data_IF_807554503608
#
_entry.id   IF_807554503608
#
_cell.length_a   1.000
_cell.length_b   1.000
_cell.length_c   1.000
_cell.angle_alpha   90.00
_cell.angle_beta   90.00
_cell.angle_gamma   90.00
#
_symmetry.space_group_name_H-M   'P 1'
#
loop_
_entity.id
_entity.type
_entity.pdbx_description
1 polymer ?
#
# COMPACT_ATOMS: atom_id res chain seq x y z
N UNK A 1 -19.00 -8.36 -34.49
CA UNK A 1 -19.19 -9.46 -33.94
C UNK A 1 -18.45 -9.39 -32.54
N UNK A 2 -16.97 -8.83 -32.17
CA UNK A 2 -16.25 -9.08 -31.64
C UNK A 2 -16.34 -8.18 -30.13
N UNK A 3 -16.98 -6.95 -30.61
CA UNK A 3 -17.49 -6.35 -29.21
C UNK A 3 -19.10 -6.51 -28.48
N UNK A 4 -19.71 -7.12 -28.74
CA UNK A 4 -20.77 -7.70 -28.36
C UNK A 4 -20.52 -8.67 -27.17
N UNK A 5 -19.58 -9.68 -27.55
CA UNK A 5 -19.02 -10.36 -26.77
C UNK A 5 -18.09 -9.95 -25.33
N UNK A 6 -17.64 -8.53 -25.16
CA UNK A 6 -16.96 -8.31 -24.12
C UNK A 6 -18.31 -7.30 -22.81
N UNK A 7 -19.08 -6.86 -23.94
CA UNK A 7 -20.11 -6.34 -23.05
C UNK A 7 -20.68 -7.39 -22.13
N UNK A 8 -20.88 -8.71 -22.27
CA UNK A 8 -21.34 -10.41 -21.95
C UNK A 8 -20.29 -10.19 -20.78
N UNK A 9 -19.31 -10.83 -20.86
CA UNK A 9 -18.41 -11.33 -20.06
C UNK A 9 -18.14 -10.26 -19.08
N UNK A 10 -18.17 -8.61 -18.77
CA UNK A 10 -18.30 -7.67 -18.04
C UNK A 10 -19.92 -7.85 -17.11
N UNK A 11 -20.85 -7.97 -17.82
CA UNK A 11 -22.05 -8.43 -17.28
C UNK A 11 -21.84 -9.42 -15.96
N UNK A 12 -21.09 -10.63 -16.51
CA UNK A 12 -21.52 -12.11 -15.81
C UNK A 12 -20.46 -11.50 -14.86
N UNK A 13 -19.41 -10.73 -14.74
CA UNK A 13 -18.64 -10.69 -13.66
C UNK A 13 -19.11 -10.31 -12.53
N UNK A 14 -19.90 -9.02 -13.16
CA UNK A 14 -21.07 -8.07 -12.02
C UNK A 14 -21.89 -8.98 -11.80
N UNK A 15 -22.36 -10.22 -12.03
CA UNK A 15 -23.17 -10.91 -11.91
C UNK A 15 -22.96 -12.01 -10.82
N UNK A 16 -22.20 -12.11 -10.74
CA UNK A 16 -20.95 -13.15 -10.12
C UNK A 16 -21.46 -12.89 -8.51
N UNK A 17 -20.20 -11.83 -8.82
CA UNK A 17 -20.05 -10.97 -7.67
C UNK A 17 -21.44 -10.20 -6.80
N UNK A 18 -22.39 -9.65 -7.54
CA UNK A 18 -23.76 -9.52 -6.59
C UNK A 18 -24.21 -11.17 -6.19
N UNK A 19 -23.90 -12.22 -6.90
CA UNK A 19 -24.71 -13.31 -6.23
C UNK A 19 -24.03 -13.55 -5.07
N UNK A 20 -23.12 -13.40 -4.97
CA UNK A 20 -22.26 -13.94 -3.21
C UNK A 20 -22.66 -12.98 -2.35
N UNK A 21 -23.03 -11.83 -2.80
CA UNK A 21 -23.24 -10.72 -1.68
C UNK A 21 -24.98 -11.31 -1.19
N UNK A 22 -25.91 -11.99 -1.85
CA UNK A 22 -27.07 -11.83 -1.80
C UNK A 22 -27.39 -13.63 -1.29
N UNK A 23 -26.50 -14.29 -1.16
CA UNK A 23 -26.49 -15.67 -0.25
C UNK A 23 -26.62 -15.30 1.24
N UNK A 24 -25.81 -14.53 1.57
CA UNK A 24 -25.91 -13.86 3.34
C UNK A 24 -27.04 -13.33 3.48
N UNK A 25 -28.25 -12.64 3.20
CA UNK A 25 -29.07 -12.11 3.35
C UNK A 25 -30.71 -12.92 3.96
N UNK A 26 -30.66 -14.35 4.22
CA UNK A 26 -31.80 -14.76 3.89
C UNK A 26 -31.27 -15.64 5.22
N UNK A 27 -31.89 -15.14 6.89
CA UNK A 27 -32.47 -15.93 7.59
C UNK A 27 -32.97 -15.18 9.10
N UNK A 28 -34.03 -15.07 8.87
CA UNK A 28 -35.01 -14.89 10.55
C UNK A 28 -35.56 -13.31 10.10
N UNK A 29 -36.99 -13.12 9.79
CA UNK A 29 -38.12 -12.44 10.00
C UNK A 29 -39.42 -13.46 10.87
N UNK A 30 -39.31 -13.52 12.14
CA UNK A 30 -40.53 -13.62 12.63
C UNK A 30 -41.05 -12.15 13.51
N UNK A 31 -42.46 -11.70 13.17
CA UNK A 31 -43.15 -11.22 13.66
C UNK A 31 -43.18 -10.85 15.23
N UNK A 32 -43.29 -9.68 15.83
CA UNK A 32 -44.89 -8.70 15.82
C UNK A 32 -45.07 -7.37 16.66
N UNK A 33 -45.62 -6.87 16.13
CA UNK A 33 -46.82 -5.85 16.36
C UNK A 33 -46.71 -4.78 17.30
N UNK A 34 -47.57 -3.50 16.51
CA UNK A 34 -47.24 -2.17 16.81
C UNK A 34 -48.06 -1.65 18.80
N UNK A 35 -47.59 -1.09 19.10
CA UNK A 35 -48.63 0.34 19.92
C UNK A 35 -47.82 1.24 19.83
N UNK A 36 -48.46 2.59 19.54
CA UNK A 36 -48.58 4.24 19.73
C UNK A 36 -49.71 4.27 20.87
N UNK A 37 -49.68 5.81 21.14
CA UNK A 37 -48.58 6.38 21.91
C UNK A 37 -49.52 7.46 23.15
N UNK A 38 -49.50 7.32 24.42
CA UNK A 38 -50.18 8.68 25.52
C UNK A 38 -49.24 9.57 25.81
N UNK A 39 -49.21 10.48 25.64
CA UNK A 39 -49.21 11.73 26.43
C UNK A 39 -49.87 11.60 28.00
N UNK A 40 -49.21 12.52 28.83
CA UNK A 40 -49.62 13.54 29.52
C UNK A 40 -49.26 14.31 30.55
N UNK A 41 -48.82 15.17 30.78
CA UNK A 41 -48.56 16.67 31.17
C UNK A 41 -48.06 16.34 33.08
N UNK A 42 -47.05 17.57 33.36
CA UNK A 42 -47.43 18.50 34.47
C UNK A 42 -47.50 17.83 35.78
N UNK A 43 -46.52 18.06 36.63
CA UNK A 43 -46.50 18.61 37.83
C UNK A 43 -45.47 19.28 38.90
N UNK A 44 -45.66 20.64 39.09
CA UNK A 44 -44.12 20.85 39.72
C UNK A 44 -44.34 21.15 41.40
N UNK A 45 -42.91 20.20 41.97
CA UNK A 45 -43.36 20.84 43.42
C UNK A 45 -41.78 21.41 43.49
N UNK A 46 -41.39 22.35 44.58
CA UNK A 46 -40.41 23.13 44.75
C UNK A 46 -39.97 22.17 46.28
N UNK A 47 -38.88 21.83 46.49
CA UNK A 47 -38.39 21.68 47.91
C UNK A 47 -36.95 21.85 47.85
N UNK A 48 -36.16 23.22 48.85
CA UNK A 48 -35.02 23.10 49.75
C UNK A 48 -33.60 22.78 49.45
N UNK A 49 -33.00 23.76 49.18
CA UNK A 49 -31.43 23.51 49.38
C UNK A 49 -30.64 22.38 50.41
N UNK A 50 -29.92 22.22 50.23
CA UNK A 50 -28.89 21.58 50.86
C UNK A 50 -27.86 21.63 50.21
N UNK A 51 -26.72 22.45 50.90
CA UNK A 51 -25.18 22.77 50.70
C UNK A 51 -24.61 21.40 51.27
N UNK A 52 -24.50 21.00 50.31
CA UNK A 52 -22.94 19.46 50.09
C UNK A 52 -22.09 20.06 49.52
N UNK A 53 -20.85 20.60 50.24
CA UNK A 53 -19.51 20.80 49.30
C UNK A 53 -18.88 18.95 49.23
N UNK A 54 -19.43 19.46 47.89
CA UNK A 54 -18.37 18.28 46.77
C UNK A 54 -16.83 18.85 46.79
N UNK A 55 -16.42 18.45 46.56
CA UNK A 55 -14.75 18.52 46.51
C UNK A 55 -14.42 17.93 44.83
N UNK A 56 -15.07 18.75 43.88
CA UNK A 56 -14.73 18.29 42.84
C UNK A 56 -13.19 18.18 42.87
N UNK A 57 -12.72 16.68 42.47
CA UNK A 57 -11.27 16.64 41.94
C UNK A 57 -11.48 17.61 40.11
N UNK A 58 -10.98 17.90 40.21
CA UNK A 58 -11.05 18.72 38.39
C UNK A 58 -10.25 16.99 37.75
N UNK A 59 -11.40 16.56 37.11
CA UNK A 59 -11.23 15.98 36.12
C UNK A 59 -10.17 16.61 34.96
N UNK A 60 -9.24 16.25 34.79
CA UNK A 60 -7.97 16.45 33.80
C UNK A 60 -8.67 16.11 32.66
N UNK A 61 -9.16 17.10 31.39
CA UNK A 61 -10.02 16.47 30.29
C UNK A 61 -8.94 15.44 29.92
N UNK A 62 -9.86 14.67 29.09
CA UNK A 62 -9.19 13.52 28.67
C UNK A 62 -8.56 13.61 27.05
N UNK A 63 -6.97 13.71 27.14
CA UNK A 63 -6.42 13.90 25.88
C UNK A 63 -6.99 13.07 24.88
N UNK A 64 -7.48 14.12 23.63
CA UNK A 64 -7.66 13.49 22.59
C UNK A 64 -6.87 12.45 21.89
N UNK A 65 -7.24 11.21 21.77
CA UNK A 65 -6.26 9.95 20.72
C UNK A 65 -5.88 10.45 19.53
N UNK A 66 -6.62 11.11 19.00
CA UNK A 66 -5.59 12.06 17.69
C UNK A 66 -5.50 13.36 17.83
N UNK A 67 -4.99 14.12 18.87
CA UNK A 67 -4.26 15.15 19.14
C UNK A 67 -2.69 14.46 19.21
N UNK A 68 -1.85 15.13 17.89
CA UNK A 68 -0.58 14.77 17.56
C UNK A 68 0.64 15.11 18.64
N UNK A 69 1.42 14.55 19.28
CA UNK A 69 2.39 15.18 20.31
C UNK A 69 3.21 16.37 19.32
N UNK A 70 3.82 17.40 19.83
CA UNK A 70 4.30 18.41 19.11
C UNK A 70 5.71 18.19 18.44
N UNK A 71 5.41 19.03 17.09
CA UNK A 71 6.36 18.32 16.09
C UNK A 71 6.07 17.22 14.99
N UNK A 72 4.84 16.39 15.82
CA UNK A 72 4.13 15.27 14.77
C UNK A 72 3.59 15.98 13.70
N UNK A 73 3.78 15.38 12.89
CA UNK A 73 2.67 14.79 11.65
C UNK A 73 1.98 13.76 11.68
N UNK A 74 0.88 13.02 10.86
CA UNK A 74 0.85 11.94 10.04
C UNK A 74 1.56 11.55 8.74
N UNK A 75 2.38 10.47 8.69
CA UNK A 75 2.99 9.88 7.95
C UNK A 75 1.83 10.08 6.75
N UNK A 76 2.64 10.00 5.57
CA UNK A 76 1.94 9.94 4.09
C UNK A 76 2.00 8.45 3.76
N UNK A 77 2.62 7.59 4.33
CA UNK A 77 2.68 6.11 3.79
C UNK A 77 2.28 5.26 4.99
N UNK A 78 1.91 5.83 6.17
CA UNK A 78 1.70 4.67 6.95
C UNK A 78 0.66 5.30 8.03
N UNK A 79 0.58 6.52 7.86
CA UNK A 79 -0.41 7.23 9.19
C UNK A 79 -0.06 7.43 10.42
N UNK A 80 1.09 6.98 10.51
CA UNK A 80 1.64 6.98 12.58
C UNK A 80 2.33 8.34 12.28
N UNK A 81 2.29 8.53 13.41
CA UNK A 81 3.05 9.89 13.94
C UNK A 81 4.22 10.01 13.60
N UNK A 82 4.74 10.57 12.79
CA UNK A 82 6.88 11.09 12.58
C UNK A 82 6.62 12.85 12.56
N UNK A 83 7.98 12.64 12.44
CA UNK A 83 8.74 14.01 12.39
C UNK A 83 8.48 14.71 11.17
N UNK A 84 7.80 15.97 11.86
CA UNK A 84 7.50 16.78 9.88
C UNK A 84 8.35 17.25 9.41
N UNK A 85 9.69 16.70 9.61
CA UNK A 85 11.43 16.50 8.30
C UNK A 85 10.56 15.53 7.71
N UNK A 86 10.63 14.29 8.44
CA UNK A 86 10.76 13.32 8.07
C UNK A 86 8.65 13.12 6.90
N UNK A 87 7.74 13.50 7.32
CA UNK A 87 6.88 13.55 6.60
C UNK A 87 6.92 14.97 5.22
N UNK A 88 7.68 15.53 5.48
CA UNK A 88 8.07 16.62 4.35
C UNK A 88 8.72 16.17 3.34
N UNK A 89 9.74 15.13 3.75
CA UNK A 89 10.77 14.44 3.00
C UNK A 89 10.20 13.66 1.93
N UNK A 90 10.78 13.60 0.40
CA UNK A 90 10.27 13.16 -0.33
C UNK A 90 10.72 11.49 -0.13
N UNK A 91 10.09 10.36 -0.07
CA UNK A 91 10.56 8.99 0.17
C UNK A 91 10.89 8.43 -0.72
N UNK A 92 12.43 7.67 -0.52
CA UNK A 92 12.95 6.73 -1.42
C UNK A 92 11.45 5.50 -2.21
N UNK A 93 11.82 5.17 -3.43
CA UNK A 93 11.06 4.06 -4.40
C UNK A 93 11.92 3.28 -4.29
N UNK A 94 12.52 2.19 -4.03
CA UNK A 94 13.62 1.32 -4.43
C UNK A 94 13.33 0.21 -4.73
N UNK A 95 14.19 -0.18 -6.11
CA UNK A 95 13.82 -1.42 -6.82
C UNK A 95 14.68 -2.86 -6.19
N UNK A 96 13.80 -3.82 -5.56
CA UNK A 96 14.51 -4.83 -4.67
C UNK A 96 14.25 -6.49 -5.71
N UNK A 97 15.37 -7.02 -5.79
CA UNK A 97 15.29 -8.09 -5.98
C UNK A 97 14.31 -9.46 -5.22
N UNK A 98 13.84 -10.09 -6.01
CA UNK A 98 12.24 -10.88 -5.55
C UNK A 98 13.13 -12.05 -5.75
N UNK A 99 14.08 -12.42 -6.43
CA UNK A 99 14.66 -14.25 -6.53
C UNK A 99 14.84 -14.71 -5.43
N UNK A 100 15.09 -15.99 -5.72
CA UNK A 100 15.27 -16.74 -4.28
C UNK A 100 17.12 -16.79 -3.98
N UNK A 101 17.38 -16.61 -5.11
CA UNK A 101 19.46 -16.31 -4.90
C UNK A 101 19.57 -14.96 -4.22
N UNK A 102 18.67 -14.14 -4.19
CA UNK A 102 18.86 -12.88 -3.25
C UNK A 102 18.44 -12.72 -2.00
N UNK A 103 17.45 -14.09 -1.73
CA UNK A 103 17.19 -13.70 0.07
C UNK A 103 18.03 -14.37 0.90
N UNK A 104 17.92 -13.84 2.33
CA UNK A 104 17.25 -13.13 2.48
C UNK A 104 17.98 -11.69 2.20
N UNK A 105 16.91 -10.72 1.49
CA UNK A 105 16.76 -9.63 1.43
C UNK A 105 17.39 -8.27 2.73
N UNK A 106 18.06 -7.41 2.16
CA UNK A 106 18.40 -6.77 3.51
C UNK A 106 17.75 -5.47 3.16
N UNK A 107 17.11 -4.77 4.71
CA UNK A 107 16.17 -3.64 4.80
C UNK A 107 15.00 -3.51 4.41
N UNK A 108 14.29 -4.52 3.98
CA UNK A 108 13.08 -4.44 3.38
C UNK A 108 12.23 -4.43 4.25
N UNK A 109 12.12 -4.77 5.64
CA UNK A 109 11.21 -4.38 6.84
C UNK A 109 11.06 -2.95 7.37
N UNK A 110 12.09 -2.11 6.27
CA UNK A 110 12.17 -0.78 6.96
C UNK A 110 11.19 -0.44 5.72
N UNK A 111 10.44 -0.80 4.40
CA UNK A 111 9.93 -0.02 4.07
C UNK A 111 8.73 -0.22 4.49
N UNK A 112 8.03 1.21 4.45
CA UNK A 112 6.47 1.86 4.96
C UNK A 112 5.61 1.10 3.69
N UNK A 113 5.96 0.87 2.39
CA UNK A 113 4.90 0.50 1.57
C UNK A 113 5.76 -1.02 0.43
N UNK A 114 5.43 -1.68 0.31
CA UNK A 114 5.55 -2.44 -0.91
C UNK A 114 4.80 -2.61 -1.57
N UNK A 115 5.31 -2.56 -2.88
CA UNK A 115 4.72 -3.26 -4.37
C UNK A 115 5.49 -4.43 -4.95
N UNK A 116 4.43 -5.44 -4.99
CA UNK A 116 4.97 -6.09 -6.12
C UNK A 116 4.26 -6.71 -7.29
N UNK A 117 5.10 -7.07 -8.56
CA UNK A 117 4.50 -6.83 -9.92
C UNK A 117 5.57 -7.86 -10.53
N UNK A 118 4.90 -8.84 -11.32
CA UNK A 118 5.32 -9.66 -12.19
C UNK A 118 6.14 -9.37 -13.22
N UNK A 119 7.35 -9.68 -13.38
CA UNK A 119 8.26 -8.97 -14.57
C UNK A 119 8.50 -10.19 -15.37
N UNK A 120 9.09 -10.14 -16.35
CA UNK A 120 9.80 -11.38 -17.73
C UNK A 120 10.01 -12.48 -16.72
N UNK A 121 9.72 -13.56 -17.58
CA UNK A 121 9.82 -14.54 -17.12
C UNK A 121 9.15 -15.15 -16.23
N UNK A 122 7.78 -14.67 -15.56
CA UNK A 122 7.07 -15.12 -14.89
C UNK A 122 7.25 -14.55 -13.07
N UNK A 123 8.87 -14.25 -12.81
CA UNK A 123 9.50 -14.15 -11.35
C UNK A 123 8.65 -12.53 -11.27
N UNK A 124 9.15 -12.72 -10.07
CA UNK A 124 8.18 -10.69 -9.49
C UNK A 124 9.69 -10.32 -9.06
N UNK A 125 9.69 -8.69 -8.82
CA UNK A 125 9.94 -7.36 -8.47
C UNK A 125 9.32 -6.81 -7.59
N UNK A 126 10.29 -6.48 -6.39
CA UNK A 126 9.58 -5.76 -4.98
C UNK A 126 10.24 -4.55 -5.24
N UNK A 127 9.14 -3.26 -4.97
CA UNK A 127 9.40 -1.89 -4.85
C UNK A 127 9.26 -1.71 -3.63
N UNK A 128 10.37 -1.57 -2.83
CA UNK A 128 9.85 -0.44 -1.84
C UNK A 128 9.79 0.89 -1.63
N UNK A 129 8.65 1.61 -0.73
CA UNK A 129 8.84 3.10 -0.35
C UNK A 129 9.28 3.34 0.83
N UNK A 130 10.19 4.07 1.49
CA UNK A 130 10.72 4.57 2.42
C UNK A 130 10.45 5.92 3.23
N UNK A 131 9.75 6.17 3.83
CA UNK A 131 9.50 7.66 4.27
C UNK A 131 10.68 7.81 5.33
N UNK A 132 11.26 6.89 6.06
CA UNK A 132 12.52 7.42 7.13
C UNK A 132 13.86 6.26 6.62
N UNK A 133 14.59 6.67 6.14
CA UNK A 133 15.92 6.06 5.61
C UNK A 133 17.21 6.76 6.04
N UNK A 134 17.07 7.03 7.40
CA UNK A 134 18.12 7.54 7.94
C UNK A 134 19.18 7.22 8.83
N UNK A 135 18.72 5.69 9.58
CA UNK A 135 19.38 4.80 10.08
C UNK A 135 20.03 3.26 9.17
N UNK A 136 19.17 3.67 7.50
CA UNK A 136 19.38 2.17 6.89
C UNK A 136 21.28 2.47 6.00
N UNK A 137 21.80 1.59 6.44
CA UNK A 137 23.14 1.48 6.13
C UNK A 137 23.41 0.24 4.48
N UNK A 138 22.55 -0.60 5.01
CA UNK A 138 22.57 -1.53 3.39
C UNK A 138 21.14 -1.93 3.68
N UNK A 139 20.25 -1.32 1.81
CA UNK A 139 19.11 -2.09 1.61
C UNK A 139 19.39 -2.45 0.11
N UNK A 140 19.01 -3.99 -0.06
CA UNK A 140 18.91 -4.51 -1.55
C UNK A 140 19.08 -6.19 -1.46
N UNK A 141 19.04 -6.66 -1.97
CA UNK A 141 19.88 -6.21 -3.47
C UNK A 141 18.75 -5.09 -4.78
N UNK A 142 19.34 -4.64 -4.89
CA UNK A 142 18.47 -3.47 -6.06
C UNK A 142 18.81 -4.11 -7.54
N UNK A 143 17.66 -3.64 -7.90
CA UNK A 143 17.69 -4.40 -9.24
C UNK A 143 16.98 -3.38 -10.47
N UNK A 144 16.46 -3.87 -11.33
CA UNK A 144 16.21 -2.90 -12.96
C UNK A 144 15.22 -2.51 -12.58
N UNK A 145 14.85 -1.00 -13.08
CA UNK A 145 13.45 -0.76 -13.73
C UNK A 145 12.65 -1.23 -14.31
N UNK A 146 11.03 -1.05 -14.32
CA UNK A 146 10.53 -1.27 -15.47
C UNK A 146 9.13 -0.33 -15.25
N UNK A 147 8.94 0.13 -16.42
CA UNK A 147 7.87 1.13 -16.60
C UNK A 147 6.77 1.18 -16.09
N UNK A 148 6.08 0.58 -15.15
CA UNK A 148 4.76 0.39 -13.93
C UNK A 148 5.45 0.89 -12.95
N UNK A 149 6.32 0.95 -12.43
CA UNK A 149 6.89 0.86 -11.10
C UNK A 149 7.27 2.34 -11.09
N UNK A 150 7.59 3.04 -12.62
CA UNK A 150 8.25 4.27 -12.06
C UNK A 150 6.73 4.96 -11.83
N UNK A 151 5.91 4.95 -12.62
CA UNK A 151 4.33 5.31 -12.66
C UNK A 151 3.71 5.20 -11.33
N UNK A 152 4.24 3.93 -10.50
CA UNK A 152 3.72 3.88 -9.41
C UNK A 152 4.52 4.26 -8.23
N UNK A 153 5.66 4.91 -8.19
CA UNK A 153 6.80 5.97 -7.66
C UNK A 153 6.52 7.57 -7.65
N UNK A 154 5.92 7.50 -8.99
CA UNK A 154 5.58 9.16 -9.15
C UNK A 154 4.49 9.68 -8.39
N UNK A 155 3.85 8.46 -7.94
CA UNK A 155 2.42 8.68 -7.14
C UNK A 155 2.49 9.15 -5.59
N UNK A 156 3.29 8.65 -5.37
CA UNK A 156 4.14 9.35 -3.64
C UNK A 156 5.23 10.70 -4.04
N UNK A 157 5.30 11.20 -5.35
CA UNK A 157 6.49 12.26 -5.24
C UNK A 157 7.77 11.03 -5.11
N UNK A 158 8.22 10.13 -5.04
CA UNK A 158 9.45 9.81 -4.82
C UNK A 158 10.50 9.83 -5.99
N UNK A 159 11.69 9.98 -4.89
CA UNK A 159 12.92 9.66 -5.56
C UNK A 159 13.07 8.15 -6.00
N UNK A 160 13.17 7.44 -7.39
CA UNK A 160 13.39 6.66 -7.46
C UNK A 160 14.63 6.22 -7.60
N UNK A 161 14.87 4.49 -7.24
CA UNK A 161 16.29 4.03 -7.37
C UNK A 161 15.97 2.61 -7.48
N UNK A 162 17.27 2.89 -8.94
CA UNK A 162 17.14 1.27 -9.45
C UNK A 162 18.65 1.01 -10.51
N UNK A 163 18.99 0.16 -10.69
CA UNK A 163 20.24 -0.65 -11.21
C UNK A 163 19.73 -1.15 -12.15
N UNK A 164 20.15 -0.71 -13.46
CA UNK A 164 19.67 -0.67 -14.99
C UNK A 164 18.07 -0.50 -14.60
N UNK A 165 17.72 -0.61 -16.35
CA UNK A 165 16.14 -0.67 -16.35
C UNK A 165 15.93 -1.29 -18.18
N UNK A 166 14.59 -1.80 -18.27
CA UNK A 166 13.98 -2.18 -19.68
C UNK A 166 14.44 -1.35 -20.81
N UNK A 167 14.38 -1.42 -22.05
CA UNK A 167 14.34 -0.42 -22.82
C UNK A 167 12.82 0.58 -23.24
N UNK A 168 12.16 -0.12 -22.72
CA UNK A 168 10.46 0.25 -22.64
C UNK A 168 10.30 1.58 -21.76
N UNK A 169 11.12 1.75 -20.39
CA UNK A 169 11.03 2.20 -19.20
C UNK A 169 12.11 4.09 -19.95
N UNK A 170 12.63 3.83 -21.03
CA UNK A 170 14.26 4.63 -20.99
C UNK A 170 13.57 6.13 -21.26
N UNK A 171 12.17 6.17 -22.05
CA UNK A 171 11.91 7.00 -22.34
C UNK A 171 11.21 8.71 -21.42
N UNK A 172 10.81 7.25 -20.26
CA UNK A 172 9.68 7.44 -19.20
C UNK A 172 10.56 8.02 -18.08
N UNK A 173 11.67 7.47 -17.75
CA UNK A 173 12.94 8.09 -16.74
C UNK A 173 13.64 9.09 -17.16
N UNK A 174 13.50 9.39 -18.59
CA UNK A 174 14.34 10.71 -19.27
C UNK A 174 13.34 12.05 -19.19
N UNK A 175 12.15 11.52 -18.39
CA UNK A 175 11.10 13.17 -18.26
C UNK A 175 12.04 14.00 -17.13
N UNK A 176 11.76 14.98 -17.29
CA UNK A 176 11.62 15.93 -16.45
C UNK A 176 11.54 15.91 -14.74
N UNK A 177 9.98 15.52 -15.19
CA UNK A 177 9.70 14.99 -13.92
C UNK A 177 9.77 13.75 -13.04
N UNK A 178 10.62 13.05 -13.49
CA UNK A 178 10.96 11.85 -13.02
C UNK A 178 12.33 11.61 -12.30
N UNK A 179 12.83 12.29 -11.04
CA UNK A 179 13.76 12.08 -10.58
C UNK A 179 14.40 10.56 -10.21
N UNK A 180 15.55 10.02 -10.72
CA UNK A 180 15.84 8.75 -10.69
C UNK A 180 17.75 8.66 -10.52
N UNK A 181 17.80 7.63 -9.28
CA UNK A 181 19.01 7.17 -9.10
C UNK A 181 18.93 5.97 -9.15
N UNK A 182 20.09 6.29 -10.88
CA UNK A 182 20.32 4.67 -11.81
C UNK A 182 21.70 4.30 -11.47
N UNK A 183 21.77 3.41 -10.95
CA UNK A 183 23.31 2.12 -10.76
C UNK A 183 23.95 2.18 -12.07
N UNK A 184 23.45 2.83 -13.30
CA UNK A 184 24.25 2.78 -14.65
C UNK A 184 24.18 4.13 -14.73
N UNK A 185 23.49 4.90 -14.38
CA UNK A 185 23.91 6.68 -14.87
C UNK A 185 24.89 7.31 -14.09
N UNK A 186 24.85 8.45 -13.84
CA UNK A 186 26.21 9.19 -13.68
C UNK A 186 26.10 9.49 -11.75
N UNK A 187 25.09 8.84 -11.43
CA UNK A 187 25.33 8.48 -10.15
C UNK A 187 25.87 6.94 -9.21
N UNK A 188 25.96 6.35 -10.46
CA UNK A 188 26.15 4.93 -10.14
C UNK A 188 27.37 4.16 -9.03
N UNK A 189 28.62 5.00 -9.14
CA UNK A 189 29.30 4.69 -8.52
C UNK A 189 29.21 5.72 -6.95
N UNK A 190 28.25 6.27 -6.91
CA UNK A 190 28.43 7.40 -5.69
C UNK A 190 27.00 6.56 -5.14
N UNK A 191 26.20 5.96 -5.17
CA UNK A 191 25.00 5.80 -4.54
C UNK A 191 25.02 4.25 -4.53
N UNK A 192 26.01 3.22 -5.34
CA UNK A 192 25.55 1.96 -5.02
C UNK A 192 27.07 1.38 -4.62
N UNK A 193 26.63 0.41 -4.09
CA UNK A 193 27.98 -0.34 -4.01
C UNK A 193 27.82 -1.88 -3.99
N UNK A 194 28.50 -3.36 -4.65
CA UNK A 194 28.82 -4.22 -4.61
C UNK A 194 29.39 -5.28 -3.86
N UNK A 195 28.29 -6.13 -2.87
CA UNK A 195 28.84 -7.02 -1.82
C UNK A 195 29.84 -8.12 -2.65
N UNK A 196 30.44 -8.63 -2.00
CA UNK A 196 30.90 -10.21 -2.57
C UNK A 196 30.53 -11.54 -2.08
N UNK A 197 29.95 -11.46 -1.55
CA UNK A 197 29.27 -12.36 -0.27
C UNK A 197 27.51 -13.16 -1.38
N UNK A 198 27.45 -12.24 -2.23
CA UNK A 198 27.06 -12.79 -3.31
C UNK A 198 27.24 -12.50 -4.65
N UNK A 199 26.79 -13.53 -5.82
CA UNK A 199 27.34 -13.47 -7.13
C UNK A 199 26.34 -12.38 -7.70
N UNK A 200 26.84 -11.32 -8.88
CA UNK A 200 26.05 -10.57 -9.54
C UNK A 200 25.42 -11.64 -10.79
N UNK A 201 24.00 -11.12 -10.93
CA UNK A 201 23.31 -10.05 -10.61
C UNK A 201 23.13 -9.57 -9.43
N UNK A 202 22.93 -10.30 -7.96
CA UNK A 202 21.95 -10.24 -6.62
C UNK A 202 23.26 -9.75 -5.64
N UNK A 203 24.08 -8.74 -6.14
CA UNK A 203 25.04 -8.13 -5.10
C UNK A 203 25.13 -6.10 -5.37
N UNK A 204 24.37 -6.06 -5.90
CA UNK A 204 23.74 -4.79 -5.36
C UNK A 204 22.96 -3.95 -4.66
N UNK A 205 24.17 -2.88 -3.65
CA UNK A 205 23.47 -2.14 -2.42
C UNK A 205 23.32 -1.28 -2.37
N UNK A 206 22.66 -0.33 -1.20
CA UNK A 206 22.50 1.08 -1.59
C UNK A 206 22.74 1.24 0.55
N UNK A 207 23.36 2.55 0.95
CA UNK A 207 23.27 2.78 2.12
C UNK A 207 22.84 4.38 1.92
N UNK A 208 22.07 4.73 3.33
CA UNK A 208 21.86 6.07 3.75
C UNK A 208 22.39 7.07 2.83
N UNK A 209 24.35 7.10 3.18
CA UNK A 209 25.07 8.18 2.70
C UNK A 209 25.39 7.83 1.67
N UNK A 210 25.34 7.43 0.63
CA UNK A 210 25.38 6.15 -1.14
C UNK A 210 23.62 7.19 -1.54
N UNK A 211 22.93 7.26 -0.70
CA UNK A 211 21.62 8.10 -1.31
C UNK A 211 21.93 9.19 -1.19
N UNK A 212 22.11 10.00 0.11
CA UNK A 212 22.39 11.44 -0.04
C UNK A 212 23.60 11.93 -1.13
N UNK A 213 24.24 11.35 -0.97
CA UNK A 213 25.53 11.63 -2.03
C UNK A 213 24.82 11.55 -3.51
N UNK A 214 24.23 10.66 -3.73
CA UNK A 214 23.67 10.94 -5.20
C UNK A 214 22.72 11.88 -5.65
N UNK A 215 21.68 12.11 -4.33
CA UNK A 215 20.69 13.22 -4.29
C UNK A 215 21.27 14.59 -4.63
N UNK A 216 22.43 14.44 -3.88
CA UNK A 216 23.15 16.02 -3.89
C UNK A 216 23.84 15.99 -5.14
N UNK A 217 24.24 15.07 -5.89
CA UNK A 217 25.00 15.15 -7.03
C UNK A 217 24.25 15.39 -8.47
N UNK A 218 22.76 14.76 -8.15
CA UNK A 218 22.05 15.33 -9.08
C UNK A 218 21.36 16.40 -9.13
N UNK A 219 21.32 17.09 -7.75
CA UNK A 219 20.66 18.65 -7.03
C UNK A 219 19.31 17.84 -7.54
N UNK A 220 18.93 17.06 -6.87
CA UNK A 220 17.23 16.40 -7.16
C UNK A 220 16.52 17.16 -5.85
N UNK A 221 15.39 17.61 -6.04
CA UNK A 221 14.74 17.99 -4.75
C UNK A 221 14.29 17.05 -3.51
N UNK A 222 14.28 17.27 -2.12
CA UNK A 222 15.02 16.57 -1.18
C UNK A 222 13.57 16.59 -0.34
N UNK A 223 12.76 17.84 -0.63
CA UNK A 223 11.20 18.16 -0.25
C UNK A 223 9.96 17.48 -1.12
N UNK A 224 9.08 17.15 -0.36
CA UNK A 224 7.61 17.44 -1.40
C UNK A 224 7.66 18.80 -2.36
N UNK A 225 6.85 18.56 -3.54
CA UNK A 225 6.14 19.40 -3.74
C UNK A 225 5.06 20.06 -2.84
N UNK A 226 4.33 21.53 -3.07
CA UNK A 226 3.82 22.39 -2.33
C UNK A 226 2.60 21.75 -2.95
N UNK A 227 2.11 21.47 -1.99
CA UNK A 227 0.49 20.79 -2.83
C UNK A 227 0.46 19.31 -2.62
N UNK A 228 1.67 18.96 -2.28
CA UNK A 228 1.48 16.90 -2.03
C UNK A 228 0.34 16.28 -1.16
N UNK A 229 -0.62 15.78 -2.25
CA UNK A 229 -1.84 15.07 -0.66
C UNK A 229 -1.30 13.98 -0.87
N UNK A 230 -2.21 13.20 -0.08
CA UNK A 230 -2.19 11.58 0.97
C UNK A 230 -2.71 10.81 -0.60
N UNK A 231 -1.73 9.71 -0.71
CA UNK A 231 -3.19 8.32 -1.40
C UNK A 231 -3.62 7.81 -0.59
N UNK A 232 -3.51 7.64 0.33
CA UNK A 232 -4.00 6.46 1.87
C UNK A 232 -4.82 7.79 2.67
N UNK A 233 -6.48 6.68 2.82
CA UNK A 233 -7.44 7.66 3.86
C UNK A 233 -6.71 6.80 5.23
N UNK A 234 -6.17 6.58 5.92
CA UNK A 234 -5.77 6.40 7.21
C UNK A 234 -6.99 6.32 8.18
N UNK A 235 -6.98 5.76 9.11
CA UNK A 235 -8.08 5.49 9.85
C UNK A 235 -7.71 6.76 11.48
N UNK A 236 -8.79 7.21 12.44
CA UNK A 236 -7.79 8.03 13.08
C UNK A 236 -6.90 6.80 13.99
N UNK A 237 -6.34 7.57 14.46
CA UNK A 237 -5.32 6.48 15.23
C UNK A 237 -5.27 5.62 16.97
N UNK A 238 -6.35 6.26 17.17
CA UNK A 238 -7.41 5.62 17.99
C UNK A 238 -8.67 4.46 17.21
N UNK A 239 -8.65 4.79 16.13
CA UNK A 239 -9.78 3.73 15.66
C UNK A 239 -9.05 2.22 15.22
N UNK A 240 -9.68 1.24 14.49
CA UNK A 240 -8.78 -0.10 13.88
C UNK A 240 -10.44 0.08 12.68
N UNK A 241 -9.52 -0.87 11.46
CA UNK A 241 -10.73 -1.00 10.54
C UNK A 241 -10.32 -2.28 10.28
N UNK A 242 -11.57 -3.22 10.73
CA UNK A 242 -11.90 -4.67 10.81
C UNK A 242 -12.39 -5.35 10.04
N UNK A 243 -12.73 -4.36 8.25
CA UNK A 243 -13.46 -5.12 7.40
C UNK A 243 -14.71 -5.59 8.04
N UNK A 244 -15.48 -5.49 8.87
CA UNK A 244 -16.82 -6.30 9.40
C UNK A 244 -17.42 -6.54 9.18
N UNK A 245 -18.00 -7.55 8.42
CA UNK A 245 -19.01 -8.29 7.55
C UNK A 245 -18.21 -8.40 5.63
N UNK A 246 -17.06 -8.30 6.15
CA UNK A 246 -15.92 -8.86 4.67
C UNK A 246 -15.96 -10.60 5.27
N UNK A 247 -15.46 -11.04 3.39
CA UNK A 247 -14.75 -12.74 3.34
C UNK A 247 -14.16 -12.82 4.55
N UNK A 248 -13.99 -14.05 5.42
CA UNK A 248 -12.85 -14.10 6.05
C UNK A 248 -11.77 -14.93 4.89
N UNK A 249 -9.97 -14.21 5.67
CA UNK A 249 -8.74 -13.61 4.73
C UNK A 249 -7.74 -14.49 5.57
N UNK A 250 -7.86 -15.45 6.51
CA UNK A 250 -6.97 -15.87 7.39
C UNK A 250 -5.89 -16.19 6.62
N UNK A 251 -5.63 -16.40 5.32
CA UNK A 251 -4.71 -16.91 4.12
C UNK A 251 -4.90 -16.06 2.79
N UNK A 252 -4.25 -15.63 2.33
CA UNK A 252 -3.93 -14.77 1.48
C UNK A 252 -3.28 -15.28 0.15
N UNK A 253 -3.17 -15.66 -0.94
CA UNK A 253 -1.84 -15.90 -2.01
C UNK A 253 -2.75 -15.39 -2.97
N UNK A 254 -1.69 -14.11 -4.01
CA UNK A 254 -1.87 -13.58 -5.01
C UNK A 254 -1.64 -14.28 -6.53
N UNK A 255 -1.43 -15.80 -6.23
CA UNK A 255 -0.74 -16.75 -7.15
C UNK A 255 0.21 -16.28 -8.47
N UNK A 256 1.36 -16.20 -7.82
CA UNK A 256 2.49 -16.07 -8.43
C UNK A 256 3.29 -16.95 -8.85
N UNK A 257 3.44 -16.80 -10.07
CA UNK A 257 3.91 -18.62 -10.39
C UNK A 257 5.51 -19.29 -9.77
N UNK A 258 6.52 -17.87 -9.84
CA UNK A 258 8.28 -18.43 -9.17
C UNK A 258 7.81 -18.68 -7.67
N UNK A 259 7.90 -16.85 -7.28
CA UNK A 259 8.07 -16.97 -5.44
C UNK A 259 6.44 -17.56 -5.13
N UNK A 260 5.70 -17.93 -5.39
CA UNK A 260 4.39 -18.47 -4.90
C UNK A 260 4.02 -17.73 -3.35
N UNK A 261 3.84 -16.33 -3.23
CA UNK A 261 3.54 -15.79 -2.12
C UNK A 261 2.39 -16.00 -1.14
N UNK A 262 2.67 -15.74 -0.02
CA UNK A 262 1.51 -15.81 0.78
C UNK A 262 1.60 -14.88 2.00
N UNK A 263 0.41 -14.76 2.74
CA UNK A 263 0.54 -14.32 4.06
C UNK A 263 -0.59 -14.98 4.62
N UNK A 264 -0.26 -14.99 5.83
CA UNK A 264 -0.97 -15.62 7.08
C UNK A 264 -1.34 -14.69 8.21
N UNK A 265 -2.30 -14.38 8.51
CA UNK A 265 -3.07 -13.45 9.01
C UNK A 265 -2.08 -13.71 10.98
N UNK A 266 -1.37 -13.39 11.55
CA UNK A 266 -1.10 -14.06 12.94
C UNK A 266 -2.05 -13.06 13.75
N UNK A 267 -3.09 -13.39 14.55
CA UNK A 267 -3.73 -12.88 15.84
C UNK A 267 -3.27 -12.32 16.61
N UNK A 268 -1.90 -12.39 17.37
CA UNK A 268 -1.59 -12.08 18.17
C UNK A 268 -0.65 -10.69 17.44
N UNK A 269 -0.37 -10.46 17.02
CA UNK A 269 0.16 -8.96 15.94
C UNK A 269 -0.70 -8.20 15.64
N UNK A 270 -2.23 -8.84 15.13
CA UNK A 270 -2.83 -8.27 14.15
C UNK A 270 -2.22 -8.13 12.80
N UNK A 271 -1.66 -8.42 11.98
CA UNK A 271 -0.68 -8.22 10.84
C UNK A 271 -0.51 -9.03 9.64
N UNK A 272 -0.42 -9.30 8.76
CA UNK A 272 -0.14 -10.63 7.95
C UNK A 272 1.33 -10.42 7.68
N UNK A 273 1.31 -11.54 8.35
CA UNK A 273 3.22 -12.57 8.01
C UNK A 273 3.44 -13.02 6.61
N UNK A 274 4.18 -12.33 6.06
CA UNK A 274 4.32 -12.57 4.67
C UNK A 274 5.63 -14.14 4.66
N UNK A 275 5.43 -15.15 3.73
CA UNK A 275 5.89 -16.20 2.99
C UNK A 275 6.42 -16.18 1.41
N UNK A 276 7.24 -16.71 1.25
CA UNK A 276 7.58 -16.83 -0.14
C UNK A 276 8.95 -18.15 0.05
N UNK A 277 8.57 -18.86 -1.61
CA UNK A 277 9.75 -20.04 -2.03
C UNK A 277 9.18 -21.06 -0.75
N UNK A 278 8.01 -21.23 -0.05
CA UNK A 278 8.27 -22.30 0.95
C UNK A 278 8.52 -21.50 2.31
N UNK A 279 9.06 -20.48 2.63
CA UNK A 279 9.12 -20.38 3.60
C UNK A 279 8.72 -18.81 4.48
N UNK A 280 9.11 -18.99 5.15
CA UNK A 280 9.01 -17.05 6.24
C UNK A 280 9.63 -16.17 5.05
N UNK A 281 9.67 -15.24 4.79
CA UNK A 281 10.29 -14.26 4.26
C UNK A 281 10.74 -13.22 5.47
N UNK A 282 12.30 -13.79 5.30
CA UNK A 282 13.35 -12.80 6.61
C UNK A 282 13.76 -11.41 6.14
N UNK A 283 14.10 -10.85 6.10
CA UNK A 283 14.62 -9.29 6.35
C UNK A 283 16.60 -9.91 7.13
N UNK A 284 17.63 -9.85 6.43
CA UNK A 284 18.83 -10.13 6.55
C UNK A 284 19.01 -8.62 7.78
N UNK A 285 18.81 -7.86 7.97
CA UNK A 285 19.02 -6.93 8.44
C UNK A 285 18.54 -6.90 10.30
N UNK A 286 17.65 -7.18 10.43
CA UNK A 286 16.59 -7.34 11.57
C UNK A 286 16.28 -8.75 11.96
N UNK A 287 16.49 -10.09 10.78
CA UNK A 287 16.70 -11.53 11.54
C UNK A 287 14.76 -11.51 11.70
N UNK A 288 14.20 -10.39 11.30
CA UNK A 288 13.17 -10.58 11.71
C UNK A 288 11.38 -11.15 10.04
N UNK A 289 10.60 -11.65 10.44
CA UNK A 289 9.70 -11.84 9.63
C UNK A 289 9.10 -10.79 9.12
N UNK A 290 9.24 -10.48 7.25
CA UNK A 290 8.49 -8.75 7.56
C UNK A 290 6.62 -9.52 7.45
N UNK A 291 5.79 -8.36 7.79
CA UNK A 291 4.45 -8.70 7.86
C UNK A 291 4.03 -6.84 7.87
N UNK A 292 2.68 -7.13 8.03
CA UNK A 292 2.11 -5.81 7.25
C UNK A 292 0.63 -5.66 7.58
N UNK A 293 0.29 -4.46 8.41
CA UNK A 293 -1.12 -4.12 8.74
C UNK A 293 -2.33 -3.83 7.70
N UNK A 294 -1.85 -3.93 6.12
CA UNK A 294 -2.63 -4.01 5.18
C UNK A 294 -1.77 -4.78 4.45
N UNK A 295 -2.63 -5.81 3.57
CA UNK A 295 -2.13 -5.91 1.98
C UNK A 295 -4.05 -5.60 1.21
N UNK A 296 -3.19 -5.81 -0.15
CA UNK A 296 -4.01 -4.71 -0.83
C UNK A 296 -3.51 -5.77 -2.10
N UNK A 297 -4.64 -6.75 -2.80
CA UNK A 297 -4.69 -7.01 -4.52
C UNK A 297 -5.07 -6.21 -5.54
N UNK A 298 -4.74 -5.63 -5.91
CA UNK A 298 -4.56 -4.89 -6.96
C UNK A 298 -4.80 -5.14 -8.21
N UNK A 299 -5.47 -5.04 -9.08
CA UNK A 299 -6.01 -6.01 -10.47
C UNK A 299 -5.94 -4.92 -11.51
N UNK A 300 -4.95 -5.21 -12.66
CA UNK A 300 -4.22 -4.16 -13.04
C UNK A 300 -4.73 -5.01 -15.21
N UNK A 301 -5.08 -4.24 -15.35
CA UNK A 301 -4.84 -4.53 -17.57
C UNK A 301 -3.41 -4.66 -17.88
N UNK A 302 -3.44 -5.20 -18.59
CA UNK A 302 -1.98 -6.00 -18.79
C UNK A 302 -2.09 -6.34 -20.19
N UNK A 303 -0.75 -6.13 -21.03
CA UNK A 303 -0.02 -6.89 -22.00
C UNK A 303 1.09 -6.96 -22.04
N UNK A 304 1.54 -8.52 -22.73
CA UNK A 304 2.66 -8.70 -23.25
C UNK A 304 3.20 -7.83 -24.38
N UNK A 305 4.63 -7.07 -24.32
CA UNK A 305 5.21 -5.95 -25.60
C UNK A 305 6.24 -6.69 -26.55
N UNK A 306 6.27 -7.63 -26.23
CA UNK A 306 7.33 -8.36 -26.99
C UNK A 306 7.37 -10.02 -26.72
N UNK A 307 8.28 -10.65 -27.69
CA UNK A 307 8.35 -12.04 -27.58
C UNK A 307 9.64 -12.41 -26.35
N UNK A 308 10.51 -11.62 -25.58
CA UNK A 308 11.31 -11.34 -24.42
C UNK A 308 10.20 -11.04 -23.33
N UNK A 309 9.10 -11.78 -23.44
CA UNK A 309 8.19 -11.63 -22.27
C UNK A 309 8.28 -9.82 -21.78
N UNK A 310 8.57 -9.03 -22.26
CA UNK A 310 8.25 -7.66 -21.45
C UNK A 310 7.25 -7.19 -20.99
N UNK A 311 6.77 -7.09 -20.02
CA UNK A 311 5.10 -7.04 -19.70
C UNK A 311 4.91 -5.20 -19.53
N UNK A 312 3.68 -4.60 -20.17
CA UNK A 312 3.05 -3.68 -19.61
C UNK A 312 2.39 -3.53 -18.68
N UNK A 313 1.99 -2.59 -17.49
CA UNK A 313 0.49 -2.67 -16.57
C UNK A 313 0.27 -1.37 -17.19
N UNK A 314 -1.39 -1.41 -16.84
CA UNK A 314 -1.84 -0.22 -17.27
C UNK A 314 -2.42 0.58 -15.55
N UNK A 315 -1.30 1.39 -15.23
CA UNK A 315 -1.27 1.87 -14.42
C UNK A 315 -1.95 3.21 -14.14
N UNK A 316 -3.23 3.70 -15.33
CA UNK A 316 -3.97 4.65 -15.47
C UNK A 316 -5.87 4.61 -14.97
N UNK A 317 -6.01 3.85 -15.80
CA UNK A 317 -7.64 3.67 -16.09
C UNK A 317 -8.14 2.88 -14.88
N UNK A 318 -7.52 2.60 -14.00
CA UNK A 318 -8.68 2.03 -12.85
C UNK A 318 -8.62 0.56 -12.64
N UNK A 319 -8.98 -0.41 -11.68
CA UNK A 319 -9.33 -1.80 -12.14
C UNK A 319 -10.33 -2.28 -10.62
N UNK A 320 -9.97 -3.30 -10.26
CA UNK A 320 -10.89 -4.07 -9.10
C UNK A 320 -9.73 -3.93 -7.92
N UNK A 321 -9.58 -3.93 -6.33
CA UNK A 321 -9.07 -4.13 -5.60
C UNK A 321 -10.15 -5.25 -4.55
N UNK A 322 -9.02 -6.06 -3.91
CA UNK A 322 -8.94 -6.72 -2.68
C UNK A 322 -8.19 -6.28 -1.44
N UNK A 323 -9.26 -5.53 -0.54
CA UNK A 323 -8.54 -5.08 0.49
C UNK A 323 -8.24 -5.79 1.88
N UNK A 324 -7.65 -6.40 2.39
CA UNK A 324 -6.91 -7.10 3.79
C UNK A 324 -6.56 -6.63 4.66
N UNK A 325 -7.36 -7.06 5.98
CA UNK A 325 -6.79 -6.44 6.91
C UNK A 325 -7.81 -7.57 8.18
N UNK A 326 -6.90 -7.36 9.28
CA UNK A 326 -7.62 -8.44 10.60
C UNK A 326 -8.55 -9.59 10.17
N UNK A 327 -7.82 -10.23 9.50
CA UNK A 327 -8.21 -11.78 8.93
C UNK A 327 -9.47 -11.27 8.11
N UNK A 328 -9.70 -10.30 7.29
CA UNK A 328 -11.22 -9.55 6.69
C UNK A 328 -10.78 -9.20 5.07
N UNK A 329 -11.75 -9.85 4.28
CA UNK A 329 -11.42 -9.22 2.78
C UNK A 329 -12.69 -8.43 2.84
N UNK A 330 -12.81 -7.13 1.88
CA UNK A 330 -13.34 -6.28 1.20
C UNK A 330 -12.99 -6.32 -0.17
N UNK A 331 -13.88 -5.81 -1.13
CA UNK A 331 -13.78 -6.03 -2.39
C UNK A 331 -14.26 -4.63 -2.85
N UNK A 332 -13.16 -3.70 -4.04
CA UNK A 332 -13.52 -2.39 -4.10
C UNK A 332 -12.54 -2.36 -5.44
N UNK A 333 -12.51 -0.83 -5.90
CA UNK A 333 -11.83 -0.27 -6.98
C UNK A 333 -10.43 0.30 -6.80
N UNK A 334 -9.69 0.65 -7.83
CA UNK A 334 -8.56 1.74 -7.76
C UNK A 334 -8.60 2.53 -8.50
N UNK A 335 -8.56 4.01 -8.53
CA UNK A 335 -8.71 5.05 -9.80
C UNK A 335 -7.62 5.99 -9.38
N UNK A 336 -6.79 6.69 -10.64
CA UNK A 336 -6.46 7.79 -10.26
C UNK A 336 -7.01 8.58 -9.88
N UNK A 337 -6.43 9.50 -8.61
CA UNK A 337 -7.54 11.16 -8.71
C UNK A 337 -7.04 12.23 -9.38
N UNK A 338 -7.58 12.49 -10.66
CA UNK A 338 -7.08 13.28 -11.28
C UNK A 338 -6.91 14.81 -11.27
N UNK A 339 -7.95 15.03 -10.03
CA UNK A 339 -7.98 16.44 -9.16
C UNK A 339 -6.72 16.50 -8.76
N UNK A 340 -6.16 16.10 -8.11
CA UNK A 340 -4.67 15.91 -7.21
C UNK A 340 -3.07 16.00 -8.51
N UNK A 341 -3.66 15.69 -9.59
CA UNK A 341 -2.36 15.35 -10.60
C UNK A 341 -1.91 16.60 -10.49
N UNK A 342 -0.81 17.01 -10.16
CA UNK A 342 0.25 18.08 -10.22
C UNK A 342 0.60 18.44 -11.66
N UNK A 343 0.52 19.74 -12.03
CA UNK A 343 0.25 20.79 -13.21
C UNK A 343 -0.72 20.03 -14.17
N UNK A 344 -1.63 19.00 -13.94
CA UNK A 344 -2.62 18.25 -14.89
C UNK A 344 -1.92 17.11 -15.48
N UNK A 345 -0.50 16.65 -14.68
CA UNK A 345 0.25 15.35 -15.44
C UNK A 345 -0.20 14.19 -15.06
N UNK A 346 -1.35 13.33 -15.35
CA UNK A 346 -1.80 12.53 -14.62
C UNK A 346 -1.34 11.02 -14.22
N UNK A 347 0.18 11.07 -14.95
CA UNK A 347 1.12 10.02 -14.34
C UNK A 347 2.03 10.23 -12.63
N UNK A 348 1.45 11.67 -12.44
CA UNK A 348 1.86 12.38 -10.83
C UNK A 348 0.12 12.11 -10.17
N UNK A 349 -1.04 11.82 -10.66
CA UNK A 349 -1.85 11.86 -9.89
C UNK A 349 -1.68 10.71 -9.17
N UNK A 350 -2.03 10.82 -7.61
CA UNK A 350 -2.22 9.94 -6.86
C UNK A 350 -3.20 8.69 -7.13
N UNK A 351 -2.91 6.92 -6.80
CA UNK A 351 -4.38 6.27 -7.06
C UNK A 351 -4.71 6.21 -5.49
N UNK A 352 -6.44 6.06 -5.74
CA UNK A 352 -7.24 5.82 -4.27
C UNK A 352 -7.62 4.51 -5.02
N UNK A 353 -8.03 4.22 -3.32
CA UNK A 353 -9.53 3.27 -3.37
C UNK A 353 -10.87 3.37 -3.01
N UNK A 354 -11.51 2.96 -3.35
CA UNK A 354 -13.02 3.03 -3.07
C UNK A 354 -13.24 1.54 -3.00
N UNK A 355 -14.68 1.60 -2.16
CA UNK A 355 -15.84 0.86 -1.91
C UNK A 355 -16.40 0.17 -3.00
N UNK A 356 -17.47 -0.34 -3.26
CA UNK A 356 -18.80 -0.56 -4.51
C UNK A 356 -19.83 0.54 -4.35
N UNK A 357 -20.08 1.43 -3.53
CA UNK A 357 -20.75 2.21 -2.78
C UNK A 357 -19.74 3.51 -3.62
N UNK A 358 -18.51 4.00 -3.96
CA UNK A 358 -17.61 4.81 -4.48
C UNK A 358 -17.32 5.69 -3.32
N UNK A 359 -17.65 5.60 -1.91
CA UNK A 359 -16.57 5.89 -0.69
C UNK A 359 -15.21 5.85 -0.85
N UNK A 360 -14.37 6.53 -0.53
CA UNK A 360 -13.10 5.84 -0.30
C UNK A 360 -12.78 5.30 0.95
N UNK A 361 -12.20 4.34 0.66
CA UNK A 361 -11.84 3.44 1.63
C UNK A 361 -10.81 3.67 2.76
N UNK A 362 -11.24 3.41 3.66
CA UNK A 362 -10.24 3.90 5.24
C UNK A 362 -9.31 2.41 5.47
N UNK A 363 -8.16 3.11 5.85
CA UNK A 363 -7.00 1.56 5.64
C UNK A 363 -6.51 1.71 7.34
N UNK A 364 -5.93 0.70 7.79
CA UNK A 364 -5.61 0.92 8.90
C UNK A 364 -4.05 1.74 9.31
N UNK A 365 -3.54 2.07 10.22
CA UNK A 365 -2.14 2.68 10.63
C UNK A 365 -1.25 1.57 10.06
N UNK A 366 -0.23 1.84 9.64
CA UNK A 366 0.96 1.27 9.64
C UNK A 366 1.40 0.71 8.29
N UNK A 367 1.99 -0.20 7.76
CA UNK A 367 2.77 -0.79 6.79
C UNK A 367 1.57 -1.67 5.80
N UNK A 368 1.72 -1.21 4.91
CA UNK A 368 0.99 -1.39 3.35
C UNK A 368 1.81 -2.52 2.87
N UNK A 369 1.64 -3.74 1.71
CA UNK A 369 2.16 -4.66 0.81
C UNK A 369 0.88 -4.51 -0.12
N UNK A 370 1.15 -4.13 -1.49
CA UNK A 370 0.30 -3.97 -2.43
C UNK A 370 0.63 -4.87 -3.59
N UNK A 371 0.02 -6.26 -4.20
CA UNK A 371 -0.01 -7.25 -4.68
C UNK A 371 -0.47 -6.78 -6.57
N UNK A 372 0.28 -6.56 -7.01
CA UNK A 372 -0.45 -5.92 -8.52
C UNK A 372 -0.44 -7.18 -9.37
N UNK A 373 -1.48 -7.38 -9.58
CA UNK A 373 -2.18 -8.41 -10.18
C UNK A 373 -2.50 -8.54 -11.37
N UNK A 374 -2.19 -9.45 -12.95
CA UNK A 374 -2.71 -9.29 -14.16
C UNK A 374 -4.39 -9.59 -13.92
N UNK A 375 -5.08 -8.71 -14.38
CA UNK A 375 -6.54 -8.92 -14.32
C UNK A 375 -7.09 -9.92 -15.32
N UNK A 376 -6.52 -10.86 -15.82
CA UNK A 376 -6.88 -12.13 -16.31
C UNK A 376 -6.88 -13.28 -15.08
N UNK A 377 -6.15 -12.99 -14.14
CA UNK A 377 -5.77 -13.72 -13.15
C UNK A 377 -6.64 -13.81 -11.35
N UNK A 378 -7.82 -12.72 -11.54
CA UNK A 378 -8.35 -12.68 -10.70
C UNK A 378 -9.04 -14.05 -9.48
N UNK A 379 -9.61 -15.12 -10.85
CA UNK A 379 -10.04 -16.53 -10.24
C UNK A 379 -9.08 -17.28 -9.81
N UNK A 380 -7.55 -16.79 -10.11
CA UNK A 380 -6.42 -17.79 -9.34
C UNK A 380 -5.92 -17.18 -8.05
N UNK A 381 -6.65 -16.03 -7.70
CA UNK A 381 -5.85 -15.72 -5.86
C UNK A 381 -6.81 -16.96 -5.06
N UNK A 382 -5.80 -17.15 -3.95
CA UNK A 382 -6.78 -17.36 -2.79
C UNK A 382 -6.88 -16.73 -1.62
N UNK A 383 -8.24 -17.06 -1.33
CA UNK A 383 -8.67 -16.40 -0.02
C UNK A 383 -9.37 -17.52 0.83
N UNK A 384 -8.44 -17.70 2.03
CA UNK A 384 -9.43 -18.52 2.77
C UNK A 384 -9.44 -17.64 4.56
#
# INVERSE_FOLDING_TARGET
MAIRNRFLRSAVILLLVFCMVMLSACKDKKDKAEEQPKENTESVSKTEEKEESSNEKAVEPAEDPNELPDGKVRSYLTGLPVDEKTAKRRPLAIMLNNLEAAQPMSGISYADVVYEFVVEGSITRLMGLFENYDDLDKIGSIRSCREYFVYTALEFDAIYMHFGQATYAVDLLGRDYVDNLNGLGEAGDTCFYRTTDRQAPHNVYTSKAGIDAGIKKLGYREDHYDGFGRKFLFCDLDKEVTNEGGADASYIAPNYKINKPWFEYNEKTGKYDRYQYGEAQIDDLTGEQISFDNVIFQYNKWSQLDEKDYLAFDCHSGGVIQYFTKGKCVVGQWQRDLDLAKDGNVDLAPVRYYDLDGNEIEINNGKTFICVIQDTDLENVVVK
#
